data_IF_062926048572
#
_entry.id   IF_062926048572
#
_cell.length_a   1.000
_cell.length_b   1.000
_cell.length_c   1.000
_cell.angle_alpha   90.00
_cell.angle_beta   90.00
_cell.angle_gamma   90.00
#
_symmetry.space_group_name_H-M   'P 1'
#
loop_
_entity.id
_entity.type
_entity.pdbx_description
1 polymer ?
#
# COMPACT_ATOMS: atom_id res chain seq x y z
N UNK A 1 15.11 -13.20 -19.47
CA UNK A 1 14.32 -14.52 -18.72
C UNK A 1 15.00 -15.21 -20.13
N UNK A 2 15.80 -16.61 -19.42
CA UNK A 2 16.53 -18.12 -20.24
C UNK A 2 15.84 -18.62 -21.18
N UNK A 3 15.67 -19.30 -22.05
CA UNK A 3 14.94 -20.30 -22.53
C UNK A 3 15.28 -21.71 -21.63
N UNK A 4 14.32 -22.06 -21.29
CA UNK A 4 14.06 -23.16 -20.16
C UNK A 4 14.08 -24.11 -20.91
N UNK A 5 14.89 -25.40 -21.34
CA UNK A 5 15.00 -26.29 -22.75
C UNK A 5 15.58 -27.56 -21.61
N UNK A 6 14.44 -28.47 -21.89
CA UNK A 6 13.99 -29.45 -20.56
C UNK A 6 13.45 -30.60 -21.07
N UNK A 7 13.30 -31.49 -21.54
CA UNK A 7 13.28 -32.70 -22.28
C UNK A 7 12.19 -32.02 -23.55
N UNK A 8 12.76 -31.79 -24.18
CA UNK A 8 12.35 -30.96 -25.50
C UNK A 8 10.66 -30.36 -25.18
N UNK A 9 11.05 -29.34 -24.26
CA UNK A 9 10.05 -28.18 -24.28
C UNK A 9 11.03 -26.75 -24.05
N UNK A 10 10.33 -25.87 -25.04
CA UNK A 10 10.62 -24.81 -25.25
C UNK A 10 10.12 -23.73 -24.87
N UNK A 11 10.57 -22.88 -23.76
CA UNK A 11 9.51 -21.86 -23.55
C UNK A 11 10.26 -20.12 -23.90
N UNK A 12 9.64 -19.29 -24.54
CA UNK A 12 10.12 -18.07 -24.55
C UNK A 12 8.64 -16.80 -24.61
N UNK A 13 8.90 -15.89 -24.00
CA UNK A 13 8.26 -14.42 -24.50
C UNK A 13 8.18 -13.94 -25.95
N UNK A 14 9.34 -14.66 -26.79
CA UNK A 14 9.31 -13.90 -28.06
C UNK A 14 9.58 -15.17 -28.78
N UNK A 15 8.34 -15.32 -30.49
CA UNK A 15 8.07 -16.33 -30.81
C UNK A 15 9.14 -17.11 -31.31
N UNK A 16 10.19 -15.92 -32.31
CA UNK A 16 11.18 -15.86 -33.14
C UNK A 16 12.51 -16.44 -32.20
N UNK A 17 12.50 -16.96 -30.99
CA UNK A 17 13.58 -17.55 -30.22
C UNK A 17 13.09 -18.74 -29.85
N UNK A 18 11.63 -19.09 -29.82
CA UNK A 18 11.23 -20.46 -29.99
C UNK A 18 11.71 -21.16 -31.20
N UNK A 19 11.05 -20.76 -32.51
CA UNK A 19 11.51 -21.10 -33.81
C UNK A 19 12.92 -21.39 -33.84
N UNK A 20 13.79 -20.94 -33.37
CA UNK A 20 15.40 -21.13 -33.40
C UNK A 20 15.75 -22.00 -32.71
N UNK A 21 14.88 -22.51 -32.11
CA UNK A 21 15.34 -23.74 -31.17
C UNK A 21 14.48 -24.97 -32.09
N UNK A 22 14.20 -24.76 -32.85
CA UNK A 22 13.37 -26.04 -33.83
C UNK A 22 11.89 -26.27 -33.66
N UNK A 23 11.11 -25.55 -33.18
CA UNK A 23 9.91 -25.60 -33.16
C UNK A 23 9.41 -25.07 -34.32
N UNK A 24 8.21 -26.09 -34.87
CA UNK A 24 7.53 -25.51 -35.99
C UNK A 24 6.62 -24.47 -35.97
N UNK A 25 6.69 -22.97 -36.63
CA UNK A 25 5.80 -22.32 -36.37
C UNK A 25 4.91 -21.81 -37.67
N UNK A 26 3.41 -21.80 -37.56
CA UNK A 26 2.41 -21.67 -38.43
C UNK A 26 1.84 -19.90 -38.20
N UNK A 27 2.01 -19.19 -39.40
CA UNK A 27 1.76 -17.82 -40.01
C UNK A 27 0.35 -17.59 -39.54
N UNK A 28 -0.41 -18.39 -39.93
CA UNK A 28 -1.73 -18.70 -39.99
C UNK A 28 -2.14 -18.70 -38.32
N UNK A 29 -1.61 -18.90 -37.29
CA UNK A 29 -1.93 -18.51 -35.69
C UNK A 29 -1.69 -16.75 -35.53
N UNK A 30 -3.02 -16.46 -35.66
CA UNK A 30 -3.22 -14.96 -35.18
C UNK A 30 -3.29 -15.18 -33.78
N UNK A 31 -1.95 -14.62 -32.81
CA UNK A 31 -2.11 -14.28 -31.48
C UNK A 31 -2.09 -12.73 -31.60
N UNK A 32 -3.55 -12.40 -30.76
CA UNK A 32 -3.72 -11.38 -30.26
C UNK A 32 -2.92 -10.90 -29.28
N UNK A 33 -2.54 -9.98 -29.62
CA UNK A 33 -1.39 -9.25 -28.50
C UNK A 33 -2.63 -8.87 -27.81
N UNK A 34 -3.10 -9.19 -26.76
CA UNK A 34 -4.05 -8.50 -25.71
C UNK A 34 -3.34 -7.90 -24.98
N UNK A 35 -3.92 -6.46 -24.52
CA UNK A 35 -3.24 -5.65 -23.65
C UNK A 35 -3.25 -5.93 -22.48
N UNK A 36 -1.33 -5.24 -22.15
CA UNK A 36 -1.42 -5.59 -20.47
C UNK A 36 -1.48 -7.09 -20.34
N UNK A 37 -1.10 -8.52 -20.93
CA UNK A 37 -0.70 -9.54 -20.93
C UNK A 37 0.66 -9.40 -21.58
N UNK A 38 1.62 -10.50 -20.79
CA UNK A 38 2.81 -11.41 -21.55
C UNK A 38 2.46 -12.75 -21.87
N UNK A 39 3.22 -12.71 -22.99
CA UNK A 39 2.68 -13.95 -23.59
C UNK A 39 3.77 -15.18 -23.61
N UNK A 40 4.22 -16.19 -23.04
CA UNK A 40 4.56 -17.06 -23.46
C UNK A 40 4.68 -18.34 -23.97
N UNK A 41 5.44 -18.27 -25.35
CA UNK A 41 4.98 -19.48 -26.39
C UNK A 41 5.89 -20.41 -25.79
N UNK A 42 5.79 -21.95 -25.98
CA UNK A 42 5.60 -22.73 -25.07
C UNK A 42 5.60 -24.06 -26.75
N UNK A 43 6.91 -24.38 -26.89
CA UNK A 43 6.76 -25.61 -27.92
C UNK A 43 7.27 -26.90 -27.12
N UNK A 44 6.89 -27.98 -27.78
CA UNK A 44 7.33 -29.40 -27.22
C UNK A 44 7.78 -30.15 -28.76
N UNK A 45 8.27 -30.71 -28.49
CA UNK A 45 9.15 -31.59 -29.55
C UNK A 45 9.35 -30.97 -30.86
N UNK A 46 9.43 -29.94 -31.29
CA UNK A 46 9.62 -29.12 -32.21
C UNK A 46 8.46 -28.66 -32.80
N UNK A 47 7.21 -28.70 -32.24
CA UNK A 47 5.44 -28.21 -31.98
C UNK A 47 5.35 -27.31 -31.10
N UNK A 48 4.92 -26.28 -31.91
CA UNK A 48 4.17 -24.93 -30.64
C UNK A 48 2.88 -25.83 -30.19
N UNK A 49 3.01 -26.12 -28.74
CA UNK A 49 2.28 -27.04 -28.37
C UNK A 49 1.01 -25.59 -27.67
N UNK A 50 1.62 -24.12 -27.05
CA UNK A 50 0.26 -23.37 -27.16
C UNK A 50 1.01 -22.09 -26.36
N UNK A 51 -0.03 -21.32 -25.94
CA UNK A 51 0.62 -19.95 -25.26
C UNK A 51 -0.10 -19.91 -23.78
N UNK A 52 0.95 -19.11 -23.11
CA UNK A 52 0.52 -19.01 -21.16
C UNK A 52 0.76 -17.62 -22.14
N UNK A 53 -0.51 -16.79 -21.07
CA UNK A 53 -0.58 -15.47 -20.78
C UNK A 53 -0.52 -14.97 -19.30
N UNK A 54 0.34 -14.19 -19.01
CA UNK A 54 0.20 -13.51 -17.53
C UNK A 54 -0.05 -12.61 -17.61
N UNK A 55 -1.07 -11.85 -16.51
CA UNK A 55 -1.25 -10.72 -15.98
C UNK A 55 -1.00 -10.18 -15.44
N UNK A 56 -0.58 -9.05 -14.89
CA UNK A 56 -0.29 -8.38 -13.68
C UNK A 56 -1.89 -8.15 -13.34
N UNK A 57 -2.04 -8.78 -11.99
CA UNK A 57 -3.52 -8.36 -11.40
C UNK A 57 -3.05 -6.74 -10.58
N UNK A 58 -4.19 -5.59 -11.03
CA UNK A 58 -4.27 -5.01 -10.38
C UNK A 58 -4.98 -5.09 -8.68
N UNK A 59 -4.31 -4.66 -7.60
CA UNK A 59 -5.37 -4.93 -6.25
C UNK A 59 -6.55 -4.85 -6.11
N UNK A 60 -7.68 -5.01 -5.77
CA UNK A 60 -8.83 -4.95 -5.72
C UNK A 60 -9.11 -3.70 -5.00
N UNK A 61 -7.95 -2.96 -3.84
CA UNK A 61 -8.79 -2.45 -2.71
C UNK A 61 -8.21 -0.86 -2.92
N UNK A 62 -6.74 -0.82 -4.30
CA UNK A 62 -5.79 0.34 -4.59
C UNK A 62 -7.29 1.40 -5.33
N UNK A 63 -8.05 1.35 -6.09
CA UNK A 63 -8.77 1.89 -6.24
C UNK A 63 -9.44 3.13 -5.53
N UNK A 64 -10.23 2.27 -4.01
CA UNK A 64 -10.88 2.96 -3.29
C UNK A 64 -9.85 3.68 -1.95
N UNK A 65 -8.58 3.01 -2.31
CA UNK A 65 -7.66 3.65 -1.40
C UNK A 65 -6.82 5.35 -2.31
N UNK A 66 -6.92 4.97 -3.30
CA UNK A 66 -7.03 6.62 -3.91
C UNK A 66 -7.35 7.55 -4.20
N UNK A 67 -8.79 7.08 -3.68
CA UNK A 67 -10.51 7.77 -3.50
C UNK A 67 -9.57 8.17 -2.26
N UNK A 68 -9.97 7.55 -1.55
CA UNK A 68 -9.86 7.90 -0.38
C UNK A 68 -8.42 9.28 0.21
N UNK A 69 -7.56 8.91 -0.87
CA UNK A 69 -6.06 9.83 -0.38
C UNK A 69 -6.88 11.43 -1.09
N UNK A 70 -7.43 10.86 -2.13
CA UNK A 70 -8.12 12.11 -3.29
C UNK A 70 -9.23 13.32 -2.46
N UNK A 71 -10.12 12.08 -1.69
CA UNK A 71 -11.32 12.95 -0.73
C UNK A 71 -10.37 13.76 0.56
N UNK A 72 -9.27 13.22 1.15
CA UNK A 72 -8.32 13.97 1.89
C UNK A 72 -7.50 14.58 1.40
N UNK A 73 -7.22 15.43 -0.10
CA UNK A 73 -6.46 16.55 -0.23
C UNK A 73 -5.38 15.93 -0.99
N UNK A 74 -4.79 14.99 -0.70
CA UNK A 74 -3.65 13.92 -0.66
C UNK A 74 -3.67 13.86 -2.43
N UNK A 75 -2.36 14.06 -3.08
CA UNK A 75 -2.60 14.08 -4.55
C UNK A 75 -1.35 12.84 -4.69
N UNK A 76 -1.94 11.71 -5.29
CA UNK A 76 -1.34 10.85 -5.81
C UNK A 76 -0.56 10.73 -7.10
N UNK A 77 0.61 10.06 -7.25
CA UNK A 77 1.19 10.06 -8.56
C UNK A 77 1.51 8.42 -8.71
N UNK A 78 1.36 8.05 -9.61
CA UNK A 78 2.10 6.62 -9.64
C UNK A 78 3.25 6.63 -10.68
N UNK A 79 4.38 5.25 -10.49
CA UNK A 79 5.72 5.76 -10.96
C UNK A 79 6.13 4.53 -11.19
N UNK A 80 5.75 4.37 -12.61
CA UNK A 80 6.46 2.54 -12.91
C UNK A 80 7.54 2.44 -14.23
N UNK A 81 8.15 1.51 -13.87
CA UNK A 81 9.49 1.21 -15.34
C UNK A 81 8.31 0.59 -16.25
N UNK A 82 7.48 0.21 -15.91
CA UNK A 82 6.89 -0.26 -17.84
C UNK A 82 6.43 0.48 -18.80
N UNK A 83 5.85 0.33 -19.85
CA UNK A 83 5.97 0.93 -21.50
C UNK A 83 4.38 1.87 -20.38
N UNK A 84 4.51 3.37 -21.28
CA UNK A 84 3.56 4.02 -21.37
C UNK A 84 2.12 3.43 -21.57
N UNK A 85 1.50 2.94 -21.66
CA UNK A 85 0.41 1.59 -22.66
C UNK A 85 -0.30 1.28 -21.50
N UNK A 86 0.74 0.34 -20.75
CA UNK A 86 0.81 -0.10 -19.08
C UNK A 86 0.08 0.24 -18.11
N UNK A 87 0.83 1.35 -18.08
CA UNK A 87 0.96 2.02 -16.68
C UNK A 87 -0.23 3.12 -16.79
N UNK A 88 -0.64 3.83 -18.05
CA UNK A 88 -1.96 4.64 -18.43
C UNK A 88 -3.26 3.86 -18.18
N UNK A 89 -2.73 2.04 -18.34
CA UNK A 89 -3.77 1.31 -17.91
C UNK A 89 -4.32 1.25 -16.56
N UNK A 90 -3.53 0.97 -15.79
CA UNK A 90 -3.13 0.93 -14.82
C UNK A 90 -3.99 2.03 -13.88
N UNK A 91 -3.23 2.93 -14.12
CA UNK A 91 -3.70 4.09 -13.52
C UNK A 91 -4.63 4.44 -13.75
N UNK A 92 -6.12 4.04 -14.97
CA UNK A 92 -6.95 4.79 -15.02
C UNK A 92 -8.15 3.77 -14.63
N UNK A 93 -8.02 2.39 -14.34
CA UNK A 93 -7.97 1.49 -13.45
C UNK A 93 -8.41 1.96 -11.95
N UNK A 94 -7.25 2.85 -11.48
CA UNK A 94 -7.07 2.94 -10.28
C UNK A 94 -7.59 4.65 -9.76
N UNK A 95 -7.81 5.23 -10.96
CA UNK A 95 -8.14 6.36 -10.92
C UNK A 95 -7.68 7.64 -11.12
N UNK A 96 -6.41 7.44 -11.38
CA UNK A 96 -4.86 8.29 -11.11
C UNK A 96 -5.39 9.23 -12.49
N UNK A 97 -4.92 10.50 -12.56
CA UNK A 97 -4.87 11.19 -13.90
C UNK A 97 -3.80 10.81 -14.64
N UNK A 98 -4.08 11.01 -15.93
CA UNK A 98 -2.98 10.53 -16.53
C UNK A 98 -1.66 11.55 -16.72
N UNK A 99 -1.87 12.82 -16.08
CA UNK A 99 -0.84 13.62 -16.02
C UNK A 99 0.03 13.23 -14.70
N UNK A 100 -0.36 12.48 -13.77
CA UNK A 100 0.12 11.90 -12.98
C UNK A 100 0.60 10.59 -12.81
N UNK A 101 1.04 10.23 -14.13
CA UNK A 101 1.83 9.21 -14.43
C UNK A 101 2.75 9.16 -15.02
N UNK A 102 4.15 8.97 -14.21
CA UNK A 102 5.37 8.67 -14.88
C UNK A 102 5.75 6.87 -15.34
N UNK A 103 5.75 6.92 -16.57
CA UNK A 103 6.16 5.63 -17.07
C UNK A 103 7.47 5.74 -17.43
N UNK A 104 8.22 4.59 -17.75
CA UNK A 104 9.36 4.03 -18.58
C UNK A 104 10.52 4.73 -17.69
N UNK A 105 10.55 5.18 -16.35
CA UNK A 105 11.51 5.67 -15.62
C UNK A 105 12.52 4.72 -14.65
N UNK A 106 13.84 4.82 -14.46
CA UNK A 106 14.82 4.31 -13.81
C UNK A 106 14.29 4.92 -12.72
N UNK A 107 14.75 3.87 -11.92
CA UNK A 107 15.50 4.11 -10.04
C UNK A 107 15.98 5.44 -10.01
N UNK A 108 17.07 5.72 -9.84
CA UNK A 108 17.20 7.20 -10.26
C UNK A 108 16.49 8.38 -10.49
N UNK A 109 15.29 7.84 -11.84
CA UNK A 109 14.23 8.82 -11.85
C UNK A 109 13.41 8.99 -10.71
N UNK A 110 13.14 8.02 -10.40
CA UNK A 110 11.77 7.74 -9.32
C UNK A 110 12.51 8.74 -8.15
N UNK A 111 13.69 8.66 -7.68
CA UNK A 111 14.44 9.63 -6.76
C UNK A 111 14.72 10.95 -7.05
N UNK A 112 14.71 11.28 -8.48
CA UNK A 112 15.03 12.64 -8.78
C UNK A 112 13.49 13.22 -8.72
N UNK A 113 12.58 12.95 -9.23
CA UNK A 113 10.59 12.90 -9.25
C UNK A 113 10.18 13.21 -7.66
N UNK A 114 10.92 12.43 -6.53
CA UNK A 114 10.46 13.17 -5.02
C UNK A 114 11.42 14.00 -4.45
N UNK A 115 12.68 14.19 -5.11
CA UNK A 115 12.98 15.46 -4.75
C UNK A 115 13.02 16.89 -5.19
N UNK A 116 12.40 16.47 -6.93
CA UNK A 116 11.45 17.81 -6.89
C UNK A 116 10.51 18.24 -6.37
N UNK A 117 9.65 17.20 -5.96
CA UNK A 117 8.20 17.27 -5.21
C UNK A 117 8.56 18.00 -3.71
N UNK A 118 9.69 17.70 -2.85
CA UNK A 118 10.24 18.02 -2.10
C UNK A 118 10.79 19.70 -1.87
N UNK A 119 11.28 20.04 -3.34
CA UNK A 119 11.67 21.20 -3.46
C UNK A 119 10.56 22.01 -3.56
N UNK A 120 9.37 21.47 -4.45
CA UNK A 120 7.50 22.61 -4.04
C UNK A 120 7.54 22.44 -2.75
N UNK A 121 8.23 22.14 -1.56
CA UNK A 121 7.72 22.31 -0.34
C UNK A 121 6.55 21.23 -0.16
N UNK A 122 6.57 20.46 -0.75
CA UNK A 122 5.63 18.90 -0.12
C UNK A 122 6.10 18.21 0.72
N UNK A 123 5.39 17.64 1.50
CA UNK A 123 6.16 16.44 1.94
C UNK A 123 5.63 14.95 1.33
N UNK A 124 6.51 14.21 1.28
CA UNK A 124 6.62 13.27 0.20
C UNK A 124 6.37 12.06 0.86
N UNK A 125 4.90 10.86 0.97
CA UNK A 125 5.48 9.83 1.14
C UNK A 125 5.52 8.61 -0.15
N UNK A 126 6.49 7.80 -0.35
CA UNK A 126 6.50 7.16 -1.09
C UNK A 126 6.15 5.36 -0.92
N UNK A 127 5.24 4.86 -1.44
CA UNK A 127 4.93 3.59 -1.68
C UNK A 127 5.31 2.51 -2.28
N UNK A 128 5.89 1.64 -2.11
CA UNK A 128 6.91 0.53 -3.13
C UNK A 128 6.89 -0.80 -2.51
N UNK A 129 7.47 -1.78 -3.73
CA UNK A 129 7.38 -3.35 -3.08
C UNK A 129 8.91 -3.84 -3.00
N UNK A 130 9.91 -3.22 -3.46
CA UNK A 130 11.14 -4.03 -4.02
C UNK A 130 12.51 -2.83 -3.71
N UNK A 131 13.72 -3.88 -4.22
CA UNK A 131 15.18 -3.40 -4.32
C UNK A 131 15.43 -2.30 -5.15
N UNK A 132 14.81 -2.02 -6.37
CA UNK A 132 14.57 -0.98 -7.33
C UNK A 132 13.94 0.26 -6.61
N UNK A 133 13.14 0.54 -5.79
CA UNK A 133 12.08 1.24 -5.15
C UNK A 133 13.18 1.71 -3.60
N UNK A 134 13.87 1.10 -3.13
CA UNK A 134 14.81 1.30 -2.02
C UNK A 134 15.11 3.23 -2.01
N UNK A 135 15.91 3.08 -3.02
CA UNK A 135 16.73 4.18 -2.87
C UNK A 135 15.59 5.88 -3.34
N UNK A 136 14.73 5.36 -3.41
CA UNK A 136 13.32 6.17 -4.13
C UNK A 136 12.42 6.42 -2.65
N UNK A 137 12.55 5.21 -1.98
CA UNK A 137 11.57 5.27 -0.35
C UNK A 137 12.90 5.98 0.66
N UNK A 138 13.88 5.19 0.43
CA UNK A 138 15.28 6.68 1.26
C UNK A 138 14.89 7.73 0.73
N UNK A 139 14.49 8.30 -0.07
CA UNK A 139 14.75 9.44 -0.16
C UNK A 139 13.42 10.50 -0.26
N UNK A 140 12.48 9.59 0.61
CA UNK A 140 10.74 10.50 0.82
C UNK A 140 11.23 11.11 2.02
N UNK A 141 9.96 11.73 2.20
CA UNK A 141 10.05 12.07 3.64
C UNK A 141 9.60 10.97 4.48
N UNK A 142 8.55 9.96 3.91
CA UNK A 142 8.10 8.82 4.72
C UNK A 142 8.29 7.64 3.36
N UNK A 143 9.01 6.61 4.03
CA UNK A 143 9.01 5.75 2.94
C UNK A 143 8.29 4.55 3.37
N UNK A 144 7.36 4.10 2.73
CA UNK A 144 6.40 2.86 2.62
C UNK A 144 6.35 1.71 1.99
N UNK A 145 7.02 0.46 3.07
CA UNK A 145 7.30 -0.88 2.18
C UNK A 145 6.00 -1.58 2.10
N UNK A 146 6.12 -2.45 1.03
CA UNK A 146 4.91 -3.29 0.58
C UNK A 146 5.45 -4.83 1.08
N UNK A 147 4.95 -5.13 2.26
CA UNK A 147 5.18 -6.43 3.44
C UNK A 147 5.66 -7.64 2.69
N UNK A 148 5.59 -7.82 1.06
CA UNK A 148 5.22 -9.36 0.18
C UNK A 148 6.61 -9.20 0.26
N UNK A 149 8.07 -8.82 0.09
CA UNK A 149 8.91 -8.80 -0.03
C UNK A 149 9.75 -8.69 1.06
N UNK A 150 10.53 -9.85 2.13
CA UNK A 150 11.83 -9.21 2.97
C UNK A 150 12.67 -8.99 1.83
N UNK A 151 13.51 -7.76 1.82
CA UNK A 151 14.28 -7.03 1.28
C UNK A 151 14.60 -5.28 1.66
N UNK A 152 15.87 -5.28 0.64
CA UNK A 152 16.33 -3.45 0.81
C UNK A 152 15.20 -2.76 1.18
N UNK A 153 13.74 -2.71 0.60
CA UNK A 153 12.92 -1.64 0.94
C UNK A 153 12.38 -1.70 1.92
N UNK A 154 12.45 -2.81 2.81
CA UNK A 154 11.27 -3.00 4.16
C UNK A 154 12.82 -2.34 5.35
N UNK A 155 14.23 -2.30 4.99
CA UNK A 155 15.12 -2.00 5.80
C UNK A 155 15.45 -0.52 5.62
N UNK A 156 14.84 0.40 4.76
CA UNK A 156 15.36 1.57 5.13
C UNK A 156 13.91 2.60 4.59
N UNK A 157 12.44 1.70 5.46
CA UNK A 157 11.41 2.25 4.78
C UNK A 157 11.11 2.33 6.74
N UNK A 158 10.49 3.79 7.05
CA UNK A 158 9.88 3.60 8.22
C UNK A 158 8.26 2.77 8.66
N UNK A 159 7.78 2.60 7.67
CA UNK A 159 6.35 1.79 7.71
C UNK A 159 6.73 0.55 6.67
N UNK A 160 6.07 -0.70 6.92
CA UNK A 160 5.68 -1.64 6.61
C UNK A 160 4.72 -2.23 6.68
N UNK A 161 4.22 -2.46 5.41
CA UNK A 161 2.45 -2.62 5.18
C UNK A 161 2.43 -4.37 4.98
N UNK A 162 2.08 -5.13 6.39
CA UNK A 162 1.94 -6.55 6.52
C UNK A 162 1.00 -6.73 5.33
N UNK A 163 1.40 -7.96 4.26
CA UNK A 163 0.61 -8.68 3.56
C UNK A 163 0.07 -8.04 2.12
N UNK A 164 -0.67 -8.49 1.42
CA UNK A 164 -0.99 -7.04 0.04
C UNK A 164 -1.79 -7.18 0.24
N UNK A 165 -2.15 -6.24 1.39
CA UNK A 165 -3.34 -4.96 1.07
C UNK A 165 -2.82 -3.51 1.61
N UNK A 166 -3.31 -3.04 0.22
CA UNK A 166 -2.95 -1.30 0.50
C UNK A 166 -3.58 -0.24 1.67
N UNK A 167 -5.04 -1.03 1.66
CA UNK A 167 -5.71 -0.11 2.34
C UNK A 167 -5.24 0.32 3.89
N UNK A 168 -3.99 -0.69 4.24
CA UNK A 168 -3.36 -0.53 5.46
C UNK A 168 -2.61 1.01 5.56
N UNK A 169 -2.47 1.40 4.31
CA UNK A 169 -1.61 2.85 4.37
C UNK A 169 -2.96 3.84 4.63
N UNK A 170 -4.00 3.54 4.39
CA UNK A 170 -5.42 4.54 5.30
C UNK A 170 -5.42 4.75 6.43
N UNK A 171 -5.23 3.18 7.21
CA UNK A 171 -5.13 2.83 9.06
C UNK A 171 -3.50 3.75 9.14
N UNK A 172 -2.82 3.35 8.60
CA UNK A 172 -1.55 3.79 9.31
C UNK A 172 -1.51 5.80 9.24
N UNK A 173 -2.49 6.30 7.93
CA UNK A 173 -2.06 7.59 8.04
C UNK A 173 -3.71 8.20 9.21
N UNK A 174 -4.85 7.90 9.19
CA UNK A 174 -5.75 7.41 10.24
C UNK A 174 -5.55 7.63 11.65
N UNK A 175 -4.13 6.00 11.97
CA UNK A 175 -3.64 6.09 13.15
C UNK A 175 -2.63 7.53 13.56
N UNK A 176 -1.79 7.79 12.14
CA UNK A 176 -1.07 9.24 12.46
C UNK A 176 -1.69 10.41 12.97
N UNK A 177 -2.63 10.70 12.51
CA UNK A 177 -3.31 11.33 12.59
C UNK A 177 -4.16 11.38 13.82
N UNK A 178 -4.80 10.26 14.64
CA UNK A 178 -5.04 10.23 15.84
C UNK A 178 -3.91 10.57 17.17
N UNK A 179 -3.04 10.41 16.70
CA UNK A 179 -1.15 10.27 17.80
C UNK A 179 -1.01 11.38 18.09
N UNK A 180 -1.01 12.28 17.00
CA UNK A 180 -0.39 13.29 16.65
C UNK A 180 -1.20 14.07 17.39
N UNK A 181 -3.00 13.99 17.59
CA UNK A 181 -3.90 14.51 18.42
C UNK A 181 -3.68 14.50 19.74
N UNK A 182 -3.86 13.11 20.07
CA UNK A 182 -3.34 13.23 21.47
C UNK A 182 -2.16 13.54 22.21
N UNK A 183 -1.00 13.53 21.28
CA UNK A 183 0.15 14.15 21.92
C UNK A 183 -0.20 15.76 21.94
N UNK A 184 -0.59 16.19 21.05
CA UNK A 184 -1.11 17.56 21.31
C UNK A 184 -1.47 17.93 22.22
N UNK A 185 -2.49 17.05 22.85
CA UNK A 185 -3.64 17.25 24.20
C UNK A 185 -3.00 17.26 25.40
N UNK A 186 -1.84 16.40 25.09
CA UNK A 186 -1.11 15.97 26.47
C UNK A 186 0.14 16.89 26.61
N UNK A 187 0.51 17.56 25.39
CA UNK A 187 1.62 19.00 25.61
C UNK A 187 0.97 20.21 25.76
N UNK A 188 -0.42 20.46 25.88
CA UNK A 188 -1.16 21.38 26.06
C UNK A 188 -1.68 21.37 27.59
N UNK A 189 -2.17 20.27 27.94
CA UNK A 189 -2.03 19.89 29.46
C UNK A 189 -0.82 19.87 30.46
N UNK A 190 0.58 19.36 29.84
CA UNK A 190 1.50 19.67 30.12
C UNK A 190 2.21 21.63 30.45
N UNK A 191 1.87 22.05 29.44
CA UNK A 191 2.35 23.34 29.86
C UNK A 191 0.94 24.21 30.30
N UNK A 192 -0.52 23.83 30.77
CA UNK A 192 -0.95 24.72 31.32
C UNK A 192 -0.68 24.48 32.31
N UNK A 193 -0.16 23.12 33.23
CA UNK A 193 -0.04 23.29 34.51
C UNK A 193 1.12 24.04 34.97
N UNK A 194 1.94 24.05 34.01
CA UNK A 194 3.53 24.64 33.89
C UNK A 194 3.05 26.28 33.95
N UNK A 195 2.18 26.72 33.28
CA UNK A 195 1.71 28.53 32.98
C UNK A 195 1.12 28.56 34.02
N UNK A 196 0.40 27.99 34.93
CA UNK A 196 -0.47 28.27 36.22
C UNK A 196 0.46 28.24 37.47
N UNK A 197 1.05 26.65 37.72
CA UNK A 197 2.15 26.44 38.60
C UNK A 197 2.99 27.22 38.70
N UNK A 198 3.82 27.47 37.97
CA UNK A 198 5.01 28.70 38.18
C UNK A 198 4.68 30.00 38.35
N UNK A 199 3.60 30.83 38.46
CA UNK A 199 2.97 31.78 39.29
C UNK A 199 2.78 31.67 40.66
N UNK A 200 1.94 30.53 40.68
CA UNK A 200 1.62 30.00 42.02
C UNK A 200 2.86 30.02 42.89
N UNK A 201 3.86 28.84 42.56
CA UNK A 201 5.10 28.74 43.09
C UNK A 201 5.82 30.20 43.65
N UNK A 202 5.84 31.30 42.22
CA UNK A 202 6.58 32.58 42.19
C UNK A 202 5.69 33.51 43.19
N UNK A 203 4.56 33.12 43.72
CA UNK A 203 3.91 33.58 45.25
C UNK A 203 2.98 34.36 44.85
N UNK A 204 2.31 34.40 44.14
CA UNK A 204 1.45 35.18 43.40
C UNK A 204 0.14 35.00 44.10
N UNK A 205 -0.33 33.89 44.66
CA UNK A 205 -1.39 33.68 45.76
C UNK A 205 -1.45 34.23 47.27
N UNK A 206 0.07 34.22 47.45
CA UNK A 206 0.80 34.87 48.65
C UNK A 206 -0.26 35.82 49.76
N UNK A 207 -0.10 36.47 48.79
CA UNK A 207 -1.11 38.14 49.45
C UNK A 207 -2.44 37.65 49.71
N UNK A 208 -2.97 36.51 49.08
CA UNK A 208 -4.78 36.33 49.16
C UNK A 208 -4.72 35.20 50.30
N UNK A 209 -4.07 34.03 50.01
CA UNK A 209 -4.33 32.98 50.57
C UNK A 209 -3.22 32.13 52.14
N UNK A 210 -1.92 33.04 51.78
CA UNK A 210 -1.06 32.52 52.97
C UNK A 210 -0.19 30.98 52.25
N UNK A 211 -0.82 30.81 50.89
CA UNK A 211 -0.36 29.43 50.72
C UNK A 211 1.07 29.95 49.40
N UNK A 212 1.79 28.76 50.38
CA UNK A 212 3.07 28.50 48.99
C UNK A 212 2.47 27.32 48.30
N UNK A 213 3.24 27.21 46.90
CA UNK A 213 3.05 25.76 46.36
C UNK A 213 4.24 24.81 46.68
N UNK A 214 4.28 23.96 47.45
CA UNK A 214 5.16 23.39 48.14
C UNK A 214 5.86 22.11 46.89
N UNK A 215 6.89 21.95 46.91
CA UNK A 215 7.47 20.88 45.63
C UNK A 215 6.83 19.40 46.24
N UNK A 216 6.30 18.87 47.27
CA UNK A 216 5.63 18.15 47.29
C UNK A 216 4.30 17.59 46.91
N UNK A 217 3.85 19.05 46.66
CA UNK A 217 2.23 19.04 46.22
C UNK A 217 2.39 19.32 44.65
N UNK A 218 3.69 19.74 44.13
CA UNK A 218 3.91 19.70 42.75
C UNK A 218 4.33 18.70 42.34
N UNK A 219 4.62 17.82 43.17
CA UNK A 219 5.12 16.15 42.61
C UNK A 219 4.68 15.67 42.83
N UNK A 220 3.01 15.79 43.42
CA UNK A 220 1.85 14.98 43.68
C UNK A 220 1.01 14.66 42.36
N UNK A 221 0.98 16.56 41.83
CA UNK A 221 0.04 16.99 40.93
C UNK A 221 0.99 16.30 39.81
N UNK A 222 2.06 16.42 39.18
CA UNK A 222 2.99 15.90 38.19
C UNK A 222 2.43 14.17 38.13
N UNK A 223 2.33 13.42 39.20
CA UNK A 223 2.51 11.96 39.12
C UNK A 223 0.86 11.44 38.59
N UNK A 224 -0.33 12.27 39.27
CA UNK A 224 -1.44 12.56 38.75
C UNK A 224 -2.36 13.00 36.98
N UNK A 225 -1.36 13.69 36.79
CA UNK A 225 -0.96 14.07 35.41
C UNK A 225 -0.65 12.55 34.40
N UNK A 226 0.24 12.08 34.64
CA UNK A 226 0.96 11.08 34.01
C UNK A 226 -0.16 9.68 34.54
N UNK A 227 -0.29 9.43 35.17
CA UNK A 227 -1.84 8.50 35.08
C UNK A 227 -3.15 9.25 34.39
N UNK A 228 -3.21 10.35 33.99
CA UNK A 228 -4.01 11.09 33.53
C UNK A 228 -3.85 10.99 31.46
N UNK A 229 -2.78 10.89 31.26
CA UNK A 229 -2.09 11.07 30.05
C UNK A 229 -1.88 9.61 29.72
N UNK A 230 -1.58 8.68 30.69
CA UNK A 230 -1.65 6.71 30.22
C UNK A 230 -2.89 6.79 30.34
N UNK A 231 -4.24 6.91 30.80
CA UNK A 231 -5.48 6.56 30.68
C UNK A 231 -5.87 7.32 29.10
N UNK A 232 -5.57 8.84 28.80
CA UNK A 232 -6.22 9.37 27.51
C UNK A 232 -5.30 8.46 26.33
N UNK A 233 -3.72 7.73 26.36
CA UNK A 233 -2.89 7.37 25.28
C UNK A 233 -3.61 5.84 25.21
N UNK A 234 -3.89 5.25 26.21
CA UNK A 234 -5.05 3.69 26.15
C UNK A 234 -6.74 4.00 25.50
N UNK A 235 -7.47 4.97 25.75
CA UNK A 235 -8.63 5.32 25.38
C UNK A 235 -8.24 5.62 23.75
N UNK A 236 -6.91 6.01 23.44
CA UNK A 236 -6.90 6.00 21.84
C UNK A 236 -6.97 4.51 21.10
N UNK A 237 -6.00 3.58 21.68
CA UNK A 237 -5.95 2.26 21.54
C UNK A 237 -7.51 1.91 21.53
N UNK A 238 -8.48 2.37 22.29
CA UNK A 238 -10.09 1.32 21.89
C UNK A 238 -10.97 2.29 21.19
N UNK A 239 -10.29 4.03 20.68
CA UNK A 239 -11.41 4.12 19.58
C UNK A 239 -10.71 3.79 18.46
N UNK A 240 -9.72 3.25 17.87
CA UNK A 240 -9.11 3.01 17.02
C UNK A 240 -9.03 1.46 17.06
N UNK A 241 -9.64 0.70 17.62
CA UNK A 241 -9.91 -0.61 17.65
C UNK A 241 -11.30 -1.02 17.44
N UNK A 242 -12.39 0.09 17.75
CA UNK A 242 -13.63 -0.02 17.44
C UNK A 242 -13.65 0.62 15.98
N UNK A 243 -13.01 1.73 15.75
CA UNK A 243 -13.70 2.13 14.32
C UNK A 243 -13.09 1.24 13.16
N UNK A 244 -11.61 0.32 13.35
CA UNK A 244 -11.38 -0.53 12.54
C UNK A 244 -12.71 -1.91 12.30
N UNK A 245 -13.20 -2.11 13.25
CA UNK A 245 -14.17 -2.62 12.64
C UNK A 245 -15.45 -2.43 12.60
N UNK A 246 -15.41 -1.12 11.99
CA UNK A 246 -16.48 -0.33 11.54
C UNK A 246 -16.57 -0.23 10.20
N UNK A 247 -15.02 -0.37 9.60
CA UNK A 247 -14.44 -0.22 8.53
C UNK A 247 -14.47 -1.64 7.93
N UNK A 248 -14.65 -2.35 8.35
CA UNK A 248 -14.39 -4.18 7.93
C UNK A 248 -15.53 -4.54 7.90
N UNK A 249 -16.94 -3.73 8.62
CA UNK A 249 -18.64 -4.17 8.60
C UNK A 249 -19.11 -4.18 7.11
N UNK A 250 -18.83 -2.77 6.41
CA UNK A 250 -19.00 -2.58 4.78
C UNK A 250 -18.65 -3.59 3.71
N UNK A 251 -17.42 -3.51 3.54
CA UNK A 251 -16.31 -3.98 2.62
C UNK A 251 -16.70 -5.82 3.15
N UNK A 252 -17.39 -6.64 3.83
CA UNK A 252 -17.71 -7.58 3.72
C UNK A 252 -19.29 -7.54 3.28
N UNK A 253 -20.06 -6.60 3.68
CA UNK A 253 -21.39 -6.66 3.29
C UNK A 253 -21.82 -6.57 1.95
N UNK A 254 -20.78 -5.61 1.18
CA UNK A 254 -20.59 -6.06 -0.64
C UNK A 254 -19.89 -7.15 -1.00
N UNK A 255 -19.21 -7.69 -0.83
CA UNK A 255 -18.68 -9.00 -1.34
C UNK A 255 -20.02 -9.91 -0.84
N UNK A 256 -20.62 -10.00 -0.12
CA UNK A 256 -21.15 -11.45 0.72
C UNK A 256 -22.80 -11.20 -0.66
N UNK A 257 -23.37 -9.87 -0.85
CA UNK A 257 -24.55 -9.97 -1.51
C UNK A 257 -24.03 -10.19 -3.01
N UNK A 258 -22.76 -10.12 -3.35
CA UNK A 258 -22.25 -9.94 -4.85
C UNK A 258 -22.01 -11.53 -5.00
N UNK A 259 -21.23 -12.44 -4.33
CA UNK A 259 -20.85 -13.65 -4.04
C UNK A 259 -22.36 -14.33 -4.05
N UNK A 260 -23.21 -14.29 -3.84
CA UNK A 260 -24.54 -15.01 -3.25
C UNK A 260 -25.14 -14.52 -4.55
N UNK A 261 -25.86 -13.49 -5.53
CA UNK A 261 -26.38 -13.40 -6.53
C UNK A 261 -25.36 -14.12 -7.80
N UNK A 262 -23.90 -14.10 -7.93
CA UNK A 262 -23.24 -14.70 -8.59
C UNK A 262 -23.13 -16.10 -8.64
N UNK A 263 -23.26 -16.76 -7.22
CA UNK A 263 -23.26 -18.72 -6.95
C UNK A 263 -24.89 -19.04 -7.82
N UNK A 264 -26.13 -18.14 -7.08
CA UNK A 264 -27.31 -18.10 -7.76
C UNK A 264 -27.21 -18.08 -9.28
N UNK A 265 -26.74 -17.25 -10.03
CA UNK A 265 -26.44 -17.42 -11.48
C UNK A 265 -25.92 -18.50 -11.80
N UNK A 266 -24.76 -18.63 -11.56
CA UNK A 266 -24.06 -19.74 -11.86
C UNK A 266 -24.63 -21.14 -11.83
N UNK A 267 -25.10 -21.43 -10.63
CA UNK A 267 -26.44 -22.92 -10.35
C UNK A 267 -27.85 -23.14 -11.44
N UNK A 268 -27.77 -21.71 -12.41
CA UNK A 268 -28.70 -21.72 -13.52
C UNK A 268 -28.14 -22.34 -15.07
N UNK A 269 -27.23 -21.69 -14.81
CA UNK A 269 -26.26 -22.29 -16.51
C UNK A 269 -25.66 -23.47 -16.04
N UNK A 270 -26.07 -24.44 -16.32
CA UNK A 270 -25.45 -25.61 -16.81
C UNK A 270 -24.62 -25.71 -17.88
N UNK A 271 -23.44 -25.71 -17.50
CA UNK A 271 -22.39 -25.92 -18.67
C UNK A 271 -21.77 -27.36 -18.86
N UNK A 272 -21.87 -27.85 -20.09
CA UNK A 272 -21.66 -29.40 -20.62
C UNK A 272 -19.93 -29.78 -20.79
N UNK A 273 -19.36 -29.20 -19.70
CA UNK A 273 -18.43 -30.75 -19.87
C UNK A 273 -17.49 -31.09 -18.69
N UNK A 274 -17.65 -32.49 -18.48
CA UNK A 274 -17.57 -33.00 -17.22
C UNK A 274 -15.98 -33.05 -16.99
N UNK A 275 -15.71 -33.55 -15.58
CA UNK A 275 -14.74 -33.90 -15.01
C UNK A 275 -13.66 -34.13 -15.82
N UNK A 276 -12.44 -34.12 -16.28
CA UNK A 276 -11.13 -35.31 -16.31
C UNK A 276 -10.82 -35.17 -15.16
N UNK A 277 -10.34 -36.44 -14.55
CA UNK A 277 -9.83 -37.10 -13.72
C UNK A 277 -8.38 -37.23 -13.87
N UNK A 278 -7.68 -36.09 -13.21
CA UNK A 278 -5.96 -36.54 -13.30
C UNK A 278 -5.65 -37.79 -12.74
N UNK A 279 -4.85 -38.85 -13.64
CA UNK A 279 -4.37 -40.15 -12.98
C UNK A 279 -2.52 -39.76 -12.73
N UNK A 280 -2.39 -40.01 -11.57
CA UNK A 280 -1.38 -39.84 -11.10
C UNK A 280 -0.59 -41.25 -11.46
N UNK A 281 0.65 -41.57 -12.42
CA UNK A 281 1.93 -42.16 -12.34
C UNK A 281 2.86 -41.54 -12.72
#
# INVERSE_FOLDING_TARGET
MKVVDYEGVVAHMKIKLVVKHGVAWDSSLEVEEIKNQSVVYVGVDGRLAGLIYFEDQIREDAGSVIECLSKQGISTYMLSGDKQHAAEYVASVVGIPREKVLSGIKPDGKKKFISQLQKDQKIVAMVGDGINDAAALAASDIGVAMGGSVGAASEVSPIVLMGNRLSQLLDALELSRLTMKTVKQNLWWAFAYNIVGLPIAAGLLLPVTGTMLTPSIAGALMGLSSIGVMTNSLLLRLKFASKQKQIKLPLEASNSSEIDHLNNKNLKLGHPYGAAKWRNT
#
